data_IF_645505816800
#
_entry.id   IF_645505816800
#
_cell.length_a   1.000
_cell.length_b   1.000
_cell.length_c   1.000
_cell.angle_alpha   90.00
_cell.angle_beta   90.00
_cell.angle_gamma   90.00
#
_symmetry.space_group_name_H-M   'P 1'
#
loop_
_entity.id
_entity.type
_entity.pdbx_description
1 polymer ?
#
# COMPACT_ATOMS: atom_id res chain seq x y z
N UNK A 1 -2.71 15.05 -18.91
CA UNK A 1 -1.47 14.11 -18.89
C UNK A 1 -0.44 14.70 -18.95
N UNK A 2 0.38 15.42 -17.76
CA UNK A 2 1.71 15.92 -18.28
C UNK A 2 2.26 14.15 -17.90
N UNK A 3 3.24 13.96 -18.73
CA UNK A 3 4.44 12.67 -18.56
C UNK A 3 5.69 13.43 -17.96
N UNK A 4 6.19 12.72 -16.89
CA UNK A 4 7.51 13.34 -16.04
C UNK A 4 8.29 12.76 -17.16
N UNK A 5 9.20 13.85 -17.83
CA UNK A 5 10.25 13.78 -18.75
C UNK A 5 11.47 13.83 -17.77
N UNK A 6 12.56 12.89 -18.16
CA UNK A 6 14.00 13.09 -16.92
C UNK A 6 14.67 14.09 -17.70
N UNK A 7 15.10 15.20 -16.67
CA UNK A 7 16.30 16.07 -18.08
C UNK A 7 17.70 15.84 -17.14
N UNK A 8 17.67 14.72 -16.85
CA UNK A 8 19.55 14.18 -15.87
C UNK A 8 19.35 12.36 -16.12
N UNK A 9 20.45 12.14 -16.22
CA UNK A 9 20.20 10.39 -16.43
C UNK A 9 20.83 9.99 -14.80
N UNK A 10 20.71 9.40 -14.74
CA UNK A 10 21.67 8.14 -13.32
C UNK A 10 22.79 7.95 -13.81
N UNK A 11 23.90 7.69 -12.83
CA UNK A 11 25.26 7.35 -13.33
C UNK A 11 25.22 5.83 -13.24
N UNK A 12 25.06 4.53 -13.91
CA UNK A 12 25.13 3.40 -13.94
C UNK A 12 26.09 2.89 -13.32
N UNK A 13 27.59 3.64 -12.68
CA UNK A 13 28.41 2.84 -12.15
C UNK A 13 28.56 3.42 -10.69
N UNK A 14 27.57 4.53 -10.29
CA UNK A 14 26.72 4.70 -8.75
C UNK A 14 26.58 3.18 -8.44
N UNK A 15 26.79 2.37 -7.71
CA UNK A 15 26.33 0.82 -7.29
C UNK A 15 25.99 1.14 -5.66
N UNK A 16 24.92 1.02 -5.83
CA UNK A 16 24.20 1.19 -4.35
C UNK A 16 24.85 -0.03 -3.37
N UNK A 17 24.81 -0.38 -2.25
CA UNK A 17 25.06 -1.05 -1.30
C UNK A 17 23.44 -1.25 -0.98
N UNK A 18 22.99 -2.43 -0.96
CA UNK A 18 21.40 -2.70 -0.49
C UNK A 18 21.65 -2.59 1.05
N UNK A 19 22.86 -3.44 1.68
CA UNK A 19 22.82 -3.44 3.57
C UNK A 19 22.61 -1.57 4.05
N UNK A 20 23.55 -0.93 3.24
CA UNK A 20 22.95 0.11 3.70
C UNK A 20 21.94 1.10 3.23
N UNK A 21 21.51 0.62 2.32
CA UNK A 21 20.04 0.84 2.53
C UNK A 21 19.34 0.17 2.71
N UNK A 22 19.68 -0.80 3.42
CA UNK A 22 18.24 -1.31 4.44
C UNK A 22 18.64 -0.82 5.69
N UNK A 23 19.44 -0.90 6.34
CA UNK A 23 20.01 0.32 7.30
C UNK A 23 19.46 1.72 7.58
N UNK A 24 19.19 2.74 6.37
CA UNK A 24 18.84 3.99 6.17
C UNK A 24 17.10 3.86 6.12
N UNK A 25 16.92 2.48 5.51
CA UNK A 25 14.83 2.61 5.43
C UNK A 25 14.67 2.16 7.13
N UNK A 26 15.40 1.17 7.63
CA UNK A 26 15.72 1.13 8.71
C UNK A 26 15.36 2.33 10.45
N UNK A 27 16.21 3.23 10.22
CA UNK A 27 16.87 4.48 10.45
C UNK A 27 15.76 5.51 10.12
N UNK A 28 14.92 5.45 8.98
CA UNK A 28 13.76 6.22 8.90
C UNK A 28 12.33 6.03 9.49
N UNK A 29 12.20 4.42 9.48
CA UNK A 29 10.85 3.90 9.43
C UNK A 29 10.89 3.73 10.90
N UNK A 30 11.51 3.07 11.49
CA UNK A 30 11.78 2.71 13.58
C UNK A 30 11.10 4.11 13.90
N UNK A 31 11.94 5.10 13.93
CA UNK A 31 11.87 6.25 14.73
C UNK A 31 10.60 7.37 14.24
N UNK A 32 10.12 7.42 12.82
CA UNK A 32 8.78 7.67 12.56
C UNK A 32 7.41 6.78 13.11
N UNK A 33 7.79 5.20 12.78
CA UNK A 33 6.66 4.73 13.81
C UNK A 33 6.39 4.81 14.94
N UNK A 34 7.45 4.85 16.09
CA UNK A 34 7.61 5.46 17.59
C UNK A 34 7.54 6.84 17.62
N UNK A 35 6.98 7.81 16.50
CA UNK A 35 6.77 8.94 16.69
C UNK A 35 5.13 9.52 16.56
N UNK A 36 4.60 8.33 15.82
CA UNK A 36 3.44 7.88 16.06
C UNK A 36 2.57 7.57 16.68
N UNK A 37 3.20 6.20 17.35
CA UNK A 37 2.93 5.50 18.70
C UNK A 37 3.02 6.49 19.94
N UNK A 38 3.80 7.75 20.16
CA UNK A 38 4.40 8.46 21.24
C UNK A 38 3.20 9.33 20.62
N UNK A 39 2.57 10.09 19.56
CA UNK A 39 1.64 11.18 19.57
C UNK A 39 0.17 10.83 20.53
N UNK A 40 0.21 11.50 21.84
CA UNK A 40 -0.70 11.66 22.46
C UNK A 40 -2.19 12.38 21.76
N UNK A 41 -1.88 13.43 21.08
CA UNK A 41 -2.50 13.95 20.23
C UNK A 41 -3.07 13.71 18.54
N UNK A 42 -2.87 12.67 18.57
CA UNK A 42 -2.97 11.83 17.07
C UNK A 42 -4.02 10.53 17.69
N UNK A 43 -4.32 11.00 18.83
CA UNK A 43 -5.35 9.46 18.86
C UNK A 43 -4.64 7.83 18.77
N UNK A 44 -4.67 7.67 19.98
CA UNK A 44 -3.89 5.92 20.27
C UNK A 44 -4.24 5.10 18.76
N UNK A 45 -5.62 5.18 18.44
CA UNK A 45 -5.70 4.04 17.25
C UNK A 45 -5.04 3.91 15.95
N UNK A 46 -5.10 5.65 15.66
CA UNK A 46 -5.12 6.29 14.66
C UNK A 46 -3.22 5.99 14.49
N UNK A 47 -2.55 6.78 15.45
CA UNK A 47 -0.81 6.42 15.71
C UNK A 47 -0.33 5.07 15.96
N UNK A 48 -1.63 3.95 16.68
CA UNK A 48 -0.85 2.76 16.20
C UNK A 48 -1.07 1.82 14.88
N UNK A 49 -2.27 2.37 14.12
CA UNK A 49 -2.32 1.59 13.04
C UNK A 49 -1.13 2.56 11.73
N UNK A 50 -1.11 3.67 12.34
CA UNK A 50 0.30 4.50 10.91
C UNK A 50 1.57 3.30 11.78
N UNK A 51 2.04 3.27 12.65
CA UNK A 51 3.23 2.59 12.91
C UNK A 51 3.26 1.27 12.60
N UNK A 52 2.30 0.34 12.51
CA UNK A 52 1.81 -0.91 11.92
C UNK A 52 2.14 -0.81 10.50
N UNK A 53 1.37 0.28 10.11
CA UNK A 53 1.39 0.00 8.53
C UNK A 53 3.32 0.73 7.84
N UNK A 54 4.21 1.58 8.46
CA UNK A 54 5.05 1.42 8.87
C UNK A 54 6.25 1.06 8.57
N UNK A 55 5.84 -0.25 9.56
CA UNK A 55 6.78 -1.38 10.21
C UNK A 55 6.73 -2.51 9.11
N UNK A 56 5.19 -2.56 8.77
CA UNK A 56 4.82 -3.57 7.64
C UNK A 56 5.83 -3.63 6.15
N UNK A 57 6.03 -1.98 6.57
CA UNK A 57 6.42 -1.93 4.84
C UNK A 57 8.65 -2.92 5.05
N UNK A 58 9.39 -2.58 6.62
CA UNK A 58 10.12 -3.29 6.33
C UNK A 58 10.20 -4.97 6.56
N UNK A 59 8.62 -5.30 7.58
CA UNK A 59 8.60 -6.86 7.10
C UNK A 59 8.42 -7.05 5.42
N UNK A 60 7.77 -6.77 4.70
CA UNK A 60 7.23 -6.87 3.63
C UNK A 60 9.13 -6.87 2.80
N UNK A 61 9.93 -6.05 2.83
CA UNK A 61 10.90 -5.52 2.43
C UNK A 61 11.88 -7.26 2.88
N UNK A 62 12.47 -7.56 4.24
CA UNK A 62 12.40 -8.39 4.63
C UNK A 62 12.23 -10.04 3.88
N UNK A 63 10.82 -10.10 3.87
CA UNK A 63 10.31 -10.88 3.12
C UNK A 63 10.66 -11.04 1.63
N UNK A 64 11.00 -10.27 0.73
CA UNK A 64 11.54 -10.16 -0.61
C UNK A 64 12.56 -10.19 -0.66
N UNK A 65 13.76 -10.01 0.15
CA UNK A 65 15.19 -10.03 0.30
C UNK A 65 15.23 -11.52 0.83
N UNK A 66 14.54 -12.32 1.97
CA UNK A 66 14.65 -13.85 1.82
C UNK A 66 14.25 -14.99 0.67
N UNK A 67 13.33 -14.08 0.16
CA UNK A 67 12.71 -14.71 -1.16
C UNK A 67 14.23 -14.55 -2.27
N UNK A 68 14.84 -13.54 -1.88
CA UNK A 68 16.05 -13.21 -3.03
C UNK A 68 17.17 -14.27 -2.54
N UNK A 69 17.45 -14.48 -1.31
CA UNK A 69 18.69 -15.23 -0.84
C UNK A 69 18.65 -16.77 -1.20
N UNK A 70 17.00 -17.18 -0.98
CA UNK A 70 16.71 -18.51 -1.69
C UNK A 70 16.69 -18.77 -3.33
N UNK A 71 17.28 -17.75 -3.86
CA UNK A 71 17.38 -17.74 -5.33
C UNK A 71 17.69 -19.17 -6.27
N UNK A 72 19.06 -19.31 -5.45
CA UNK A 72 20.08 -20.65 -6.40
C UNK A 72 19.34 -22.03 -5.72
N UNK A 73 18.36 -22.21 -5.15
CA UNK A 73 17.56 -23.09 -4.49
C UNK A 73 16.05 -23.09 -4.84
N UNK A 74 15.67 -22.39 -5.37
CA UNK A 74 14.03 -22.51 -5.78
C UNK A 74 13.83 -20.96 -6.38
N UNK A 75 14.20 -20.94 -7.73
CA UNK A 75 14.38 -19.67 -9.16
C UNK A 75 12.41 -19.40 -8.71
N UNK A 76 11.25 -19.97 -8.83
CA UNK A 76 9.76 -20.36 -8.59
C UNK A 76 9.27 -19.02 -7.73
N UNK A 77 10.22 -19.15 -6.76
CA UNK A 77 9.92 -18.06 -5.52
C UNK A 77 10.12 -16.51 -5.90
N UNK A 78 9.91 -16.58 -7.55
CA UNK A 78 9.84 -15.17 -7.23
C UNK A 78 8.87 -14.31 -7.82
N UNK A 79 7.62 -15.24 -8.90
CA UNK A 79 6.55 -14.50 -8.55
C UNK A 79 6.06 -13.83 -7.21
N UNK A 80 6.32 -14.76 -6.30
CA UNK A 80 6.24 -14.12 -4.89
C UNK A 80 6.82 -12.70 -4.67
N UNK A 81 8.22 -12.27 -4.69
CA UNK A 81 8.73 -11.29 -4.42
C UNK A 81 8.00 -10.06 -5.31
N UNK A 82 7.45 -10.73 -6.67
CA UNK A 82 6.84 -9.01 -7.11
C UNK A 82 5.69 -8.71 -6.68
N UNK A 83 4.96 -10.01 -6.19
CA UNK A 83 3.44 -9.76 -5.75
C UNK A 83 3.46 -9.24 -4.05
N UNK A 84 5.03 -9.08 -3.40
CA UNK A 84 5.54 -8.53 -2.54
C UNK A 84 5.48 -7.27 -2.64
N UNK A 85 6.23 -6.79 -4.01
CA UNK A 85 6.37 -5.30 -4.20
C UNK A 85 5.54 -4.83 -4.71
N UNK A 86 4.29 -5.33 -5.43
CA UNK A 86 2.72 -5.28 -5.73
C UNK A 86 2.22 -4.41 -4.45
N UNK A 87 2.41 -4.71 -3.09
CA UNK A 87 1.82 -4.99 -1.68
C UNK A 87 2.68 -3.75 -1.24
N UNK A 88 3.93 -3.33 -1.31
CA UNK A 88 3.88 -2.09 -1.45
C UNK A 88 3.52 -1.45 -2.02
N UNK A 89 3.77 -1.23 -3.32
CA UNK A 89 2.82 0.23 -3.53
C UNK A 89 1.30 -0.12 -3.27
N UNK A 90 0.63 -0.84 -2.95
CA UNK A 90 -0.70 -0.60 -2.30
C UNK A 90 -0.51 -0.09 -1.05
N UNK A 91 0.74 -0.25 0.41
CA UNK A 91 0.34 0.52 1.24
C UNK A 91 1.28 1.88 0.76
N UNK A 92 1.86 2.31 0.00
CA UNK A 92 1.89 3.61 -0.22
C UNK A 92 0.21 4.53 -0.41
N UNK A 93 -0.19 4.21 -0.71
CA UNK A 93 -1.79 4.34 -1.36
C UNK A 93 -2.31 4.16 -0.01
N UNK A 94 -2.74 3.30 0.85
CA UNK A 94 -3.31 3.54 2.07
C UNK A 94 -2.83 4.42 3.32
N UNK A 95 -1.57 4.54 3.28
CA UNK A 95 -0.56 5.39 3.96
C UNK A 95 -0.93 6.74 3.59
N UNK A 96 -0.87 7.10 2.02
CA UNK A 96 -1.55 8.73 1.60
C UNK A 96 -2.82 8.95 1.64
N UNK A 97 -3.79 7.85 1.66
CA UNK A 97 -4.96 8.04 2.09
C UNK A 97 -5.39 8.44 3.58
N UNK A 98 -5.19 7.60 4.41
CA UNK A 98 -5.20 7.83 5.92
C UNK A 98 -4.59 9.06 6.10
N UNK A 99 -3.45 9.63 5.64
CA UNK A 99 -3.08 11.24 6.05
C UNK A 99 -3.58 11.96 5.33
N UNK A 100 -4.34 11.43 4.44
CA UNK A 100 -4.86 12.73 3.90
C UNK A 100 -6.31 13.03 4.78
N UNK A 101 -7.22 11.87 4.71
CA UNK A 101 -8.45 12.27 5.65
C UNK A 101 -8.40 10.82 6.35
N UNK A 102 -8.24 10.80 7.66
CA UNK A 102 -7.77 9.47 8.42
C UNK A 102 -9.28 8.83 9.20
N UNK A 103 -10.29 9.67 9.20
CA UNK A 103 -11.24 9.43 9.66
C UNK A 103 -12.10 8.71 8.42
N UNK A 104 -12.37 9.50 7.39
CA UNK A 104 -13.12 8.85 6.22
C UNK A 104 -12.72 7.50 5.66
N UNK A 105 -11.36 7.29 5.26
CA UNK A 105 -10.63 6.12 5.13
C UNK A 105 -10.17 5.16 5.77
N UNK A 106 -10.13 5.28 7.53
CA UNK A 106 -10.64 4.29 8.37
C UNK A 106 -11.64 3.67 8.49
N UNK A 107 -12.74 4.51 7.82
CA UNK A 107 -14.70 3.91 8.48
C UNK A 107 -14.11 2.84 6.94
N UNK A 108 -13.75 3.80 5.67
CA UNK A 108 -14.25 3.23 4.52
C UNK A 108 -13.41 1.94 4.55
N UNK A 109 -12.11 1.63 4.81
CA UNK A 109 -11.80 -0.14 5.02
C UNK A 109 -12.48 -0.97 6.27
N UNK A 110 -12.95 -0.26 7.15
CA UNK A 110 -13.41 -1.20 7.87
C UNK A 110 -14.79 -1.34 7.26
N UNK A 111 -15.84 -0.82 7.37
CA UNK A 111 -16.81 -1.00 6.31
C UNK A 111 -16.88 -1.86 5.57
N UNK A 112 -15.21 -2.29 4.66
CA UNK A 112 -15.09 -2.93 3.86
C UNK A 112 -14.77 -4.31 4.05
N UNK A 113 -13.85 -4.77 5.51
CA UNK A 113 -13.51 -5.63 5.34
C UNK A 113 -14.97 -6.28 6.91
N UNK A 114 -15.50 -5.83 7.10
CA UNK A 114 -17.02 -6.43 7.56
C UNK A 114 -17.51 -6.62 6.61
N UNK A 115 -17.97 -5.96 5.65
CA UNK A 115 -18.44 -6.40 4.34
C UNK A 115 -18.08 -7.60 3.75
N UNK A 116 -16.68 -7.69 3.67
CA UNK A 116 -16.11 -9.10 3.29
C UNK A 116 -16.69 -10.16 3.95
N UNK A 117 -16.32 -9.82 5.48
CA UNK A 117 -16.43 -10.98 6.66
C UNK A 117 -18.17 -11.46 6.24
N UNK A 118 -19.10 -10.56 6.47
CA UNK A 118 -20.12 -10.63 6.36
C UNK A 118 -20.71 -11.49 4.76
N UNK A 119 -20.39 -10.97 3.79
CA UNK A 119 -20.27 -11.97 2.51
C UNK A 119 -19.83 -13.67 2.52
N UNK A 120 -18.60 -13.70 3.28
CA UNK A 120 -18.28 -14.69 3.62
C UNK A 120 -19.22 -15.80 4.34
N UNK A 121 -19.65 -15.21 5.86
CA UNK A 121 -20.80 -15.49 6.65
C UNK A 121 -22.19 -16.01 5.60
N UNK A 122 -22.30 -15.00 5.13
CA UNK A 122 -23.79 -15.68 3.84
C UNK A 122 -23.24 -16.67 2.98
N UNK A 123 -22.39 -17.29 2.20
CA UNK A 123 -21.62 -18.26 1.70
C UNK A 123 -21.55 -19.56 2.70
N UNK A 124 -21.12 -19.00 3.60
CA UNK A 124 -20.82 -20.27 4.23
C UNK A 124 -22.40 -21.36 5.13
N UNK A 125 -23.07 -20.20 5.33
CA UNK A 125 -24.75 -20.25 5.68
C UNK A 125 -25.17 -21.10 4.96
N UNK A 126 -25.21 -20.23 3.12
CA UNK A 126 -26.00 -20.85 1.94
C UNK A 126 -25.25 -22.47 1.92
N UNK A 127 -23.76 -22.63 2.10
CA UNK A 127 -22.90 -24.01 1.77
C UNK A 127 -23.60 -24.74 2.65
N UNK A 128 -24.05 -24.30 4.26
CA UNK A 128 -24.02 -25.49 5.16
C UNK A 128 -25.30 -25.50 5.82
N UNK A 129 -26.32 -24.84 5.31
CA UNK A 129 -27.37 -25.15 5.08
C UNK A 129 -27.98 -26.56 5.74
N UNK A 130 -27.86 -27.30 5.25
CA UNK A 130 -28.27 -28.83 5.65
C UNK A 130 -27.47 -30.02 6.64
N UNK A 131 -26.32 -28.47 7.47
CA UNK A 131 -25.58 -29.85 8.12
C UNK A 131 -25.95 -29.21 9.67
N UNK A 132 -26.74 -29.60 10.01
CA UNK A 132 -27.03 -29.58 11.62
C UNK A 132 -26.09 -29.34 12.69
N UNK A 133 -24.33 -30.18 12.21
CA UNK A 133 -23.37 -29.60 13.16
C UNK A 133 -22.78 -28.17 13.12
N UNK A 134 -23.04 -27.31 11.86
CA UNK A 134 -22.82 -26.06 11.82
C UNK A 134 -23.57 -24.85 12.38
N UNK A 135 -24.51 -25.34 12.76
CA UNK A 135 -25.99 -24.53 13.03
C UNK A 135 -25.44 -23.64 14.83
N UNK A 136 -24.63 -23.93 15.57
CA UNK A 136 -23.89 -23.20 16.30
C UNK A 136 -22.72 -22.35 16.25
N UNK A 137 -21.73 -22.83 15.59
CA UNK A 137 -20.71 -21.77 14.67
C UNK A 137 -21.62 -20.94 13.90
N UNK A 138 -22.43 -21.09 12.97
CA UNK A 138 -23.00 -20.03 12.37
C UNK A 138 -23.88 -19.16 13.16
N UNK A 139 -24.55 -19.68 14.10
CA UNK A 139 -25.50 -18.72 15.19
C UNK A 139 -23.84 -17.78 15.94
N UNK A 140 -23.12 -18.50 16.01
CA UNK A 140 -22.14 -17.54 17.02
C UNK A 140 -21.31 -16.89 15.82
N UNK A 141 -20.96 -16.64 15.09
CA UNK A 141 -20.69 -15.83 13.03
C UNK A 141 -21.12 -14.91 13.10
N UNK A 142 -22.72 -15.23 12.89
CA UNK A 142 -23.76 -14.22 12.65
C UNK A 142 -23.67 -13.17 13.87
N UNK A 143 -23.88 -13.79 15.32
CA UNK A 143 -23.45 -12.67 16.46
C UNK A 143 -22.22 -11.61 16.69
N UNK A 144 -21.70 -12.33 16.15
CA UNK A 144 -20.28 -12.09 16.25
C UNK A 144 -20.30 -10.33 15.44
N UNK A 145 -20.62 -10.50 14.18
CA UNK A 145 -20.67 -9.86 12.64
C UNK A 145 -21.99 -8.79 13.32
N UNK A 146 -23.32 -9.20 14.15
CA UNK A 146 -23.84 -7.93 14.26
C UNK A 146 -23.31 -7.08 15.02
N UNK A 147 -22.45 -7.95 16.29
CA UNK A 147 -21.72 -6.74 17.44
C UNK A 147 -20.98 -5.40 16.75
N UNK A 148 -19.77 -6.35 15.62
CA UNK A 148 -19.43 -5.36 14.97
C UNK A 148 -19.49 -4.44 13.72
N UNK A 149 -20.77 -4.91 13.22
CA UNK A 149 -21.57 -4.04 12.45
C UNK A 149 -22.27 -2.60 13.63
N UNK A 150 -22.39 -2.88 14.39
CA UNK A 150 -22.97 -1.83 15.08
C UNK A 150 -21.82 -0.86 16.40
N UNK A 151 -20.51 -1.78 16.05
CA UNK A 151 -19.34 -0.82 16.90
C UNK A 151 -18.80 -0.16 15.93
N UNK A 152 -19.02 -0.94 14.24
CA UNK A 152 -18.60 0.40 13.42
C UNK A 152 -19.61 1.20 12.63
N UNK A 153 -20.90 1.30 13.40
CA UNK A 153 -22.00 2.32 13.00
C UNK A 153 -22.71 2.25 11.85
N UNK A 154 -22.45 0.54 11.14
CA UNK A 154 -23.11 0.34 9.78
C UNK A 154 -24.47 -0.09 10.09
N UNK A 155 -25.43 0.72 9.78
CA UNK A 155 -26.89 0.65 9.38
C UNK A 155 -27.49 -0.37 9.09
N UNK A 156 -28.84 -1.10 9.62
CA UNK A 156 -28.95 -1.94 8.93
C UNK A 156 -29.57 -1.51 7.38
N UNK A 157 -29.90 -0.92 7.10
CA UNK A 157 -30.32 -0.70 5.32
C UNK A 157 -28.59 -0.69 5.01
N UNK A 158 -27.43 -0.52 5.25
CA UNK A 158 -26.05 -0.99 4.41
C UNK A 158 -26.11 -2.27 4.61
N UNK A 159 -26.23 -3.01 5.74
CA UNK A 159 -26.25 -4.71 6.19
C UNK A 159 -27.46 -5.11 4.81
N UNK A 160 -28.54 -4.83 4.88
CA UNK A 160 -29.65 -5.47 3.78
C UNK A 160 -28.70 -5.06 2.26
N UNK A 161 -28.28 -3.63 1.86
CA UNK A 161 -27.41 -3.62 0.60
C UNK A 161 -26.62 -4.56 0.75
N UNK A 162 -25.54 -4.82 1.51
CA UNK A 162 -24.87 -6.21 1.14
C UNK A 162 -25.21 -7.41 1.02
N UNK A 163 -26.76 -8.01 1.87
CA UNK A 163 -27.54 -8.86 1.79
C UNK A 163 -27.97 -8.93 0.29
N UNK A 164 -28.16 -7.68 -0.39
CA UNK A 164 -29.09 -7.63 -1.60
C UNK A 164 -28.02 -8.01 -2.14
N UNK A 165 -26.74 -7.20 -2.57
CA UNK A 165 -26.05 -7.30 -3.27
C UNK A 165 -25.10 -8.86 -3.58
N UNK A 166 -24.94 -9.84 -2.19
CA UNK A 166 -24.43 -10.87 -2.39
C UNK A 166 -25.21 -11.87 -3.57
N UNK A 167 -27.26 -11.84 -3.16
CA UNK A 167 -27.88 -12.17 -3.82
C UNK A 167 -28.38 -12.31 -5.32
N UNK A 168 -27.50 -11.11 -5.63
CA UNK A 168 -28.31 -10.62 -6.88
C UNK A 168 -27.25 -10.81 -7.95
N UNK A 169 -26.55 -10.94 -9.44
CA UNK A 169 -25.65 -10.54 -10.08
C UNK A 169 -25.52 -9.52 -10.19
N UNK A 170 -23.98 -9.62 -10.49
CA UNK A 170 -23.14 -7.96 -11.34
C UNK A 170 -24.00 -7.37 -12.34
N UNK A 171 -24.43 -6.08 -11.89
CA UNK A 171 -25.37 -5.34 -13.12
C UNK A 171 -26.47 -4.89 -12.57
N UNK A 172 -27.20 -5.99 -11.90
CA UNK A 172 -28.94 -5.64 -11.25
C UNK A 172 -28.93 -4.81 -10.65
N UNK A 173 -29.88 -3.69 -11.20
CA UNK A 173 -29.89 -2.41 -10.52
C UNK A 173 -30.69 -2.28 -9.05
N UNK A 174 -29.85 -1.58 -8.32
CA UNK A 174 -30.00 -1.49 -7.00
C UNK A 174 -31.26 -0.77 -6.61
N UNK A 175 -32.22 -1.49 -5.68
CA UNK A 175 -33.29 -0.72 -5.67
C UNK A 175 -33.56 0.99 -4.56
N UNK A 176 -34.49 1.54 -4.78
CA UNK A 176 -34.43 2.59 -4.68
C UNK A 176 -34.06 3.39 -2.85
N UNK A 177 -34.72 2.58 -2.49
CA UNK A 177 -34.28 2.85 -1.14
C UNK A 177 -32.84 2.09 -0.37
N UNK A 178 -32.08 1.18 -1.00
CA UNK A 178 -30.73 1.17 -0.94
C UNK A 178 -29.79 2.01 -1.69
N UNK A 179 -29.95 2.58 -2.07
CA UNK A 179 -29.14 3.94 -3.20
C UNK A 179 -28.37 4.48 -2.42
N UNK A 180 -28.70 4.89 -0.81
CA UNK A 180 -27.85 5.36 0.03
C UNK A 180 -26.44 4.83 0.91
N UNK A 181 -27.30 3.58 0.87
CA UNK A 181 -26.08 2.28 1.65
C UNK A 181 -25.31 2.06 0.41
N UNK A 182 -25.24 2.02 -0.80
CA UNK A 182 -24.53 1.22 -1.60
C UNK A 182 -23.51 2.40 -2.42
N UNK A 183 -23.31 3.77 -1.42
CA UNK A 183 -22.21 4.63 -1.74
C UNK A 183 -21.46 4.86 -0.85
N UNK A 184 -22.18 4.71 0.96
CA UNK A 184 -21.65 3.88 2.21
C UNK A 184 -20.73 3.13 1.87
N UNK A 185 -21.21 1.75 1.52
CA UNK A 185 -21.03 0.46 1.62
C UNK A 185 -20.13 0.05 0.26
N UNK A 186 -19.30 1.20 0.23
CA UNK A 186 -18.02 1.21 -0.98
C UNK A 186 -17.25 0.02 -1.03
N UNK A 187 -16.94 -0.22 -2.57
CA UNK A 187 -15.59 -1.43 -2.55
C UNK A 187 -14.10 -1.10 -1.81
N UNK A 188 -13.78 -1.59 -2.00
CA UNK A 188 -11.79 -1.78 -1.48
C UNK A 188 -11.27 -0.58 -2.29
N UNK A 189 -10.64 0.43 -1.76
CA UNK A 189 -10.32 1.45 -2.29
C UNK A 189 -9.03 1.19 -3.01
N UNK A 190 -9.48 0.56 -4.03
CA UNK A 190 -8.26 0.11 -5.20
C UNK A 190 -7.53 1.63 -6.21
N UNK A 191 -6.29 0.98 -6.43
CA UNK A 191 -5.19 2.47 -6.37
C UNK A 191 -6.27 3.49 -7.68
N UNK A 192 -6.66 2.60 -8.59
CA UNK A 192 -6.80 3.61 -10.33
C UNK A 192 -8.28 4.02 -9.69
N UNK A 193 -8.60 3.92 -8.85
CA UNK A 193 -9.90 4.32 -8.51
C UNK A 193 -10.07 5.67 -7.07
N UNK A 194 -9.26 4.94 -5.94
CA UNK A 194 -8.86 6.21 -5.13
C UNK A 194 -8.34 7.43 -5.63
N UNK A 195 -7.03 7.64 -6.47
CA UNK A 195 -6.58 9.09 -7.34
C UNK A 195 -7.15 9.39 -7.50
N UNK A 196 -8.59 9.61 -7.84
CA UNK A 196 -9.72 10.54 -8.40
C UNK A 196 -9.82 11.26 -7.08
N UNK A 197 -10.34 10.30 -5.68
CA UNK A 197 -10.78 11.13 -4.84
C UNK A 197 -9.56 12.11 -3.82
N UNK A 198 -8.38 11.68 -4.35
CA UNK A 198 -7.26 12.30 -3.67
C UNK A 198 -7.35 14.22 -3.86
N UNK A 199 -7.40 14.79 -3.00
CA UNK A 199 -7.49 16.60 -3.09
C UNK A 199 -6.16 17.07 -3.40
N UNK A 200 -4.95 16.72 -3.17
CA UNK A 200 -3.51 17.31 -3.31
C UNK A 200 -3.27 17.17 -4.56
N UNK A 201 -2.94 18.21 -5.55
CA UNK A 201 -2.56 17.64 -6.48
C UNK A 201 -1.26 17.35 -7.54
N UNK A 202 -0.19 17.64 -6.48
CA UNK A 202 1.03 17.24 -6.32
C UNK A 202 1.15 15.21 -6.28
N UNK A 203 0.57 15.11 -5.09
CA UNK A 203 0.39 13.40 -4.28
C UNK A 203 -0.19 13.14 -5.38
N UNK A 204 -1.60 13.41 -6.22
CA UNK A 204 -2.31 12.58 -7.02
C UNK A 204 -1.27 12.40 -8.23
N UNK A 205 -0.88 13.50 -8.77
CA UNK A 205 0.29 12.80 -9.93
C UNK A 205 1.69 12.04 -9.61
N UNK A 206 1.66 11.96 -8.73
CA UNK A 206 3.08 10.97 -8.06
C UNK A 206 1.96 9.81 -7.88
N UNK A 207 0.99 9.43 -7.12
CA UNK A 207 0.08 8.63 -7.22
C UNK A 207 -0.13 7.65 -8.30
N UNK A 208 -0.61 8.57 -9.90
CA UNK A 208 -0.17 8.05 -10.85
C UNK A 208 0.70 7.51 -11.70
N UNK A 209 1.63 8.48 -11.13
CA UNK A 209 3.11 7.58 -11.51
C UNK A 209 3.21 6.20 -10.86
N UNK A 210 2.95 6.03 -9.47
CA UNK A 210 2.85 4.73 -8.91
C UNK A 210 1.79 3.85 -9.95
N UNK A 211 0.51 4.25 -9.80
CA UNK A 211 0.27 3.24 -10.43
C UNK A 211 0.54 2.63 -11.87
N UNK A 212 1.34 2.93 -12.78
CA UNK A 212 2.47 2.54 -13.67
C UNK A 212 2.93 0.99 -13.32
N UNK A 213 3.59 1.61 -12.10
CA UNK A 213 4.12 0.77 -11.60
C UNK A 213 3.61 -0.94 -10.93
N UNK A 214 2.49 -0.13 -10.29
CA UNK A 214 1.43 -1.05 -9.90
C UNK A 214 0.57 -1.98 -10.63
N UNK A 215 0.33 -1.06 -11.97
CA UNK A 215 0.01 -1.88 -13.31
C UNK A 215 0.88 -3.38 -13.33
N UNK A 216 2.51 -2.91 -13.73
CA UNK A 216 3.54 -3.62 -13.85
C UNK A 216 3.48 -5.28 -13.26
N UNK A 217 3.64 -4.73 -11.67
CA UNK A 217 3.35 -5.68 -10.72
C UNK A 217 2.38 -6.45 -10.43
N UNK A 218 1.25 -6.18 -10.75
CA UNK A 218 -0.06 -6.52 -10.48
C UNK A 218 -0.30 -7.59 -12.02
N UNK A 219 0.24 -7.10 -13.13
CA UNK A 219 0.41 -8.06 -14.28
C UNK A 219 1.20 -9.00 -14.57
N UNK A 220 2.55 -8.74 -13.44
CA UNK A 220 3.56 -9.86 -13.47
C UNK A 220 2.95 -11.56 -12.10
N UNK A 221 2.48 -10.68 -11.30
CA UNK A 221 1.59 -11.46 -10.21
C UNK A 221 0.57 -12.04 -10.76
N UNK A 222 -0.63 -11.67 -11.42
CA UNK A 222 -1.43 -12.49 -11.89
C UNK A 222 -1.25 -13.23 -13.19
N UNK A 223 -0.36 -14.07 -13.57
CA UNK A 223 0.22 -14.47 -14.51
C UNK A 223 -0.27 -13.51 -16.09
N UNK A 224 1.20 -12.35 -15.79
CA UNK A 224 1.15 -11.20 -16.94
C UNK A 224 1.52 -12.13 -18.05
N UNK A 225 0.80 -11.41 -19.42
CA UNK A 225 1.15 -12.12 -20.84
C UNK A 225 2.50 -12.69 -20.99
N UNK A 226 3.36 -11.93 -20.54
CA UNK A 226 4.86 -12.76 -20.94
C UNK A 226 5.06 -14.08 -20.25
N UNK A 227 4.42 -14.28 -18.73
CA UNK A 227 4.44 -15.58 -18.64
C UNK A 227 3.67 -16.39 -19.06
N UNK A 228 2.30 -15.82 -20.09
CA UNK A 228 1.72 -16.76 -20.46
C UNK A 228 1.78 -17.40 -22.12
N UNK A 229 2.89 -16.41 -22.55
CA UNK A 229 3.36 -16.90 -23.64
C UNK A 229 4.62 -17.98 -24.15
N UNK A 230 3.73 -19.04 -25.25
CA UNK A 230 4.70 -20.08 -25.31
C UNK A 230 5.85 -20.08 -25.73
N UNK A 231 6.12 -19.09 -26.06
CA UNK A 231 7.68 -18.38 -26.35
C UNK A 231 8.44 -17.88 -25.74
N UNK A 232 8.07 -17.41 -24.46
CA UNK A 232 8.24 -16.64 -23.10
C UNK A 232 8.41 -18.52 -22.42
N UNK A 233 7.65 -19.72 -22.59
CA UNK A 233 8.07 -20.48 -21.79
C UNK A 233 9.06 -21.71 -22.09
N UNK A 234 8.69 -21.77 -23.59
CA UNK A 234 9.73 -22.44 -24.53
C UNK A 234 10.98 -21.67 -24.31
N UNK A 235 10.79 -20.37 -24.41
CA UNK A 235 12.24 -19.62 -24.37
C UNK A 235 13.10 -19.69 -23.03
N UNK A 236 12.06 -19.49 -21.91
CA UNK A 236 12.79 -19.95 -20.55
C UNK A 236 13.47 -21.33 -20.15
N UNK A 237 12.63 -22.06 -21.06
CA UNK A 237 13.18 -24.07 -20.99
C UNK A 237 14.19 -23.88 -21.62
N UNK A 238 14.62 -23.03 -22.88
CA UNK A 238 16.02 -22.78 -23.89
C UNK A 238 16.70 -22.30 -23.25
N UNK A 239 16.67 -21.19 -22.32
CA UNK A 239 17.63 -19.52 -21.98
C UNK A 239 18.60 -20.97 -20.86
N UNK A 240 19.85 -20.63 -21.31
CA UNK A 240 21.21 -21.12 -20.72
C UNK A 240 20.96 -20.62 -19.01
N UNK A 241 21.89 -21.31 -18.11
CA UNK A 241 22.08 -20.86 -16.56
C UNK A 241 22.02 -19.41 -16.27
N UNK A 242 22.96 -19.21 -17.16
CA UNK A 242 23.56 -17.44 -17.01
C UNK A 242 22.58 -16.30 -17.44
N UNK A 243 21.02 -16.73 -18.62
CA UNK A 243 20.51 -15.79 -19.26
C UNK A 243 19.10 -15.82 -18.69
N UNK A 244 18.78 -17.22 -17.43
CA UNK A 244 17.81 -17.30 -16.17
C UNK A 244 18.40 -16.30 -15.10
N UNK A 245 19.67 -16.32 -14.74
CA UNK A 245 19.97 -15.55 -13.99
C UNK A 245 20.07 -13.93 -14.22
N UNK A 246 20.64 -13.43 -15.01
CA UNK A 246 20.30 -12.15 -15.61
C UNK A 246 18.77 -11.76 -16.09
N UNK A 247 17.97 -12.54 -16.24
CA UNK A 247 16.62 -12.10 -16.12
C UNK A 247 15.87 -12.30 -14.69
N UNK A 248 16.29 -13.19 -14.04
CA UNK A 248 16.26 -13.31 -12.24
C UNK A 248 17.12 -11.41 -11.90
N UNK A 249 18.16 -11.33 -11.70
CA UNK A 249 18.70 -10.24 -11.13
C UNK A 249 18.03 -9.07 -11.79
N UNK A 250 17.45 -9.07 -13.10
CA UNK A 250 16.59 -7.65 -13.33
C UNK A 250 15.68 -7.06 -12.54
N UNK A 251 14.91 -8.64 -12.52
CA UNK A 251 13.75 -8.26 -11.86
C UNK A 251 13.65 -8.06 -10.27
N UNK A 252 14.90 -8.67 -9.85
CA UNK A 252 15.23 -8.40 -8.61
C UNK A 252 15.31 -7.44 -7.90
N UNK A 253 16.25 -6.43 -8.80
CA UNK A 253 16.78 -5.49 -8.86
C UNK A 253 15.35 -4.39 -8.44
N UNK A 254 14.77 -4.69 -9.56
CA UNK A 254 13.00 -3.91 -9.72
C UNK A 254 12.39 -3.99 -8.52
N UNK A 255 12.20 -5.08 -7.76
CA UNK A 255 11.10 -5.68 -6.77
C UNK A 255 12.06 -5.22 -5.12
N UNK A 256 12.99 -5.14 -5.10
CA UNK A 256 13.97 -4.43 -4.17
C UNK A 256 13.90 -2.70 -4.47
N UNK A 257 14.26 -2.40 -5.18
CA UNK A 257 14.21 -0.85 -5.69
C UNK A 257 12.89 -0.37 -5.04
N UNK A 258 11.50 -1.02 -5.73
CA UNK A 258 10.31 -0.61 -5.56
C UNK A 258 9.93 -0.93 -4.14
N UNK A 259 10.21 -1.59 -3.56
CA UNK A 259 10.34 -1.43 -2.06
C UNK A 259 10.55 -0.32 -0.96
N UNK A 260 11.81 -0.08 -1.54
CA UNK A 260 12.90 1.36 -0.70
C UNK A 260 12.02 2.18 -1.05
N UNK A 261 11.89 2.47 -2.52
CA UNK A 261 10.97 3.88 -3.50
C UNK A 261 9.48 3.57 -2.33
N UNK A 262 8.75 2.74 -2.19
CA UNK A 262 7.91 2.47 -1.38
C UNK A 262 7.85 3.24 0.10
N UNK A 263 8.48 2.61 0.73
CA UNK A 263 8.57 3.02 2.04
C UNK A 263 9.13 4.58 2.05
N UNK A 264 10.33 4.75 1.33
CA UNK A 264 10.93 6.01 1.42
C UNK A 264 9.91 7.58 0.77
N UNK A 265 9.04 7.10 -0.08
CA UNK A 265 7.64 7.82 0.11
C UNK A 265 6.45 7.95 1.50
N UNK A 266 6.25 6.94 1.53
CA UNK A 266 5.48 6.55 2.63
C UNK A 266 6.01 7.22 3.63
N UNK A 267 7.22 7.10 4.27
CA UNK A 267 7.98 7.51 5.27
C UNK A 267 7.92 9.40 5.08
N UNK A 268 8.19 9.90 3.58
CA UNK A 268 8.22 10.86 3.13
C UNK A 268 6.98 11.67 4.08
N UNK A 269 5.85 11.24 3.06
CA UNK A 269 4.41 12.05 3.27
C UNK A 269 4.00 11.86 4.91
N UNK A 270 4.48 10.35 5.38
CA UNK A 270 4.21 10.55 6.73
C UNK A 270 4.41 11.42 8.10
N UNK A 271 5.73 11.63 7.55
CA UNK A 271 7.00 12.55 8.40
C UNK A 271 6.50 14.12 8.21
N UNK A 272 6.17 14.38 6.83
CA UNK A 272 6.15 16.04 6.39
C UNK A 272 4.19 16.61 6.89
N UNK A 273 3.69 15.35 6.54
CA UNK A 273 2.15 15.62 6.34
C UNK A 273 1.96 16.52 7.76
N UNK A 274 1.47 18.17 7.29
CA UNK A 274 0.43 18.22 8.64
C UNK A 274 -0.58 17.40 8.89
N UNK A 275 -0.46 17.13 10.03
CA UNK A 275 -1.80 16.27 11.08
C UNK A 275 -2.83 17.24 11.52
N UNK A 276 -4.35 17.38 11.65
CA UNK A 276 -4.87 18.12 12.74
C UNK A 276 -4.67 17.66 13.85
N UNK A 277 -4.16 18.08 15.12
CA UNK A 277 -3.94 17.76 16.52
C UNK A 277 -4.55 18.37 17.38
N UNK A 278 -4.94 18.26 18.29
CA UNK A 278 -6.01 17.96 19.66
C UNK A 278 -4.73 18.57 20.89
N UNK A 279 -4.60 19.67 20.89
CA UNK A 279 -3.78 19.83 22.34
C UNK A 279 -4.48 20.03 23.47
N UNK A 280 -3.66 19.79 24.52
CA UNK A 280 -4.46 19.18 26.25
C UNK A 280 -5.98 20.17 26.01
N UNK A 281 -5.75 21.38 26.16
CA UNK A 281 -6.51 22.62 26.25
C UNK A 281 -6.24 23.79 25.04
N UNK A 282 -5.32 23.33 24.26
CA UNK A 282 -5.57 24.36 23.09
C UNK A 282 -6.02 24.56 21.28
N UNK A 283 -6.39 25.13 20.24
CA UNK A 283 -7.46 25.08 19.24
C UNK A 283 -6.63 23.82 18.57
N UNK A 284 -7.15 23.37 17.41
CA UNK A 284 -6.97 22.43 16.79
C UNK A 284 -5.86 22.82 16.02
N UNK A 285 -4.19 22.61 15.73
CA UNK A 285 -3.23 23.07 15.23
C UNK A 285 -2.15 21.70 14.10
N UNK A 286 -2.45 22.11 12.98
CA UNK A 286 -1.88 20.82 12.11
C UNK A 286 -0.44 21.48 11.84
N UNK A 287 0.73 20.23 12.29
CA UNK A 287 1.86 19.89 12.68
C UNK A 287 2.10 18.40 12.08
N UNK A 288 3.69 18.52 11.69
CA UNK A 288 3.87 17.90 11.00
C UNK A 288 4.46 16.82 11.92
N UNK A 289 4.87 15.42 11.80
CA UNK A 289 5.30 14.46 12.67
C UNK A 289 6.47 14.02 12.97
N UNK A 290 6.81 14.10 11.86
CA UNK A 290 8.66 14.12 11.66
C UNK A 290 9.44 15.55 12.36
N UNK A 291 10.30 15.01 13.03
CA UNK A 291 11.16 16.44 13.60
C UNK A 291 12.06 16.57 12.69
N UNK A 292 13.17 17.22 12.98
CA UNK A 292 13.54 17.73 11.56
C UNK A 292 15.00 16.85 11.45
N UNK A 293 15.30 16.04 12.90
CA UNK A 293 16.66 14.88 12.28
C UNK A 293 15.69 14.09 11.33
N UNK A 294 14.56 13.58 11.64
CA UNK A 294 14.08 12.59 10.75
C UNK A 294 13.91 13.26 9.41
N UNK A 295 13.73 14.29 9.41
CA UNK A 295 12.89 15.19 7.55
C UNK A 295 14.54 15.10 7.23
N UNK A 296 15.69 14.92 8.02
CA UNK A 296 17.24 15.07 7.49
C UNK A 296 17.44 13.80 6.82
N UNK A 297 17.13 12.66 7.92
CA UNK A 297 17.66 11.22 7.45
C UNK A 297 16.53 10.61 6.23
N UNK A 298 15.53 11.55 6.02
CA UNK A 298 14.75 11.34 4.89
C UNK A 298 15.17 11.69 3.81
N UNK A 299 16.11 13.18 3.81
CA UNK A 299 16.39 13.61 2.46
C UNK A 299 17.69 12.55 2.32
N UNK A 300 18.61 12.45 3.06
CA UNK A 300 19.61 11.26 3.08
C UNK A 300 19.30 10.06 2.28
N UNK A 301 18.26 9.35 2.84
CA UNK A 301 17.76 8.32 2.00
C UNK A 301 17.42 8.71 0.40
N UNK A 302 16.35 9.44 0.26
CA UNK A 302 15.91 10.30 -0.92
C UNK A 302 16.92 11.01 -2.05
N UNK A 303 18.23 11.14 -1.02
CA UNK A 303 19.25 11.22 -2.28
C UNK A 303 19.93 9.92 -3.05
N UNK A 304 20.08 9.22 -2.02
CA UNK A 304 20.23 7.67 -2.30
C UNK A 304 19.51 7.21 -3.32
N UNK A 305 17.83 7.13 -2.82
CA UNK A 305 17.19 6.89 -4.29
C UNK A 305 17.19 7.62 -5.22
N UNK A 306 17.13 9.17 -5.63
CA UNK A 306 17.13 9.62 -6.32
C UNK A 306 18.17 9.56 -7.60
N UNK A 307 19.95 9.33 -6.88
CA UNK A 307 20.37 8.69 -7.94
C UNK A 307 20.55 7.58 -8.00
N UNK A 308 20.24 6.55 -7.59
CA UNK A 308 19.73 5.36 -7.94
C UNK A 308 19.36 4.22 -8.62
N UNK A 309 17.71 5.48 -9.49
CA UNK A 309 16.77 5.09 -10.19
C UNK A 309 16.02 6.17 -10.89
N UNK A 310 15.89 6.22 -12.05
CA UNK A 310 14.74 6.90 -12.71
C UNK A 310 13.85 6.80 -12.23
N UNK A 311 12.99 5.89 -11.34
CA UNK A 311 11.85 5.53 -10.99
C UNK A 311 12.16 6.59 -9.70
N UNK A 312 13.48 6.35 -9.30
CA UNK A 312 12.98 7.28 -7.99
C UNK A 312 13.33 8.68 -8.17
N UNK A 313 14.07 9.09 -8.89
CA UNK A 313 14.26 10.57 -9.54
C UNK A 313 12.99 11.13 -9.76
N UNK A 314 12.09 10.39 -10.69
CA UNK A 314 10.93 10.77 -11.10
C UNK A 314 9.80 11.25 -10.11
N UNK A 315 10.09 10.16 -8.92
CA UNK A 315 8.77 10.35 -7.47
C UNK A 315 9.57 11.48 -6.53
N UNK A 316 11.25 11.38 -6.79
CA UNK A 316 11.09 12.79 -5.56
C UNK A 316 11.30 13.83 -6.61
N UNK A 317 11.53 14.33 -7.67
CA UNK A 317 11.21 15.82 -8.24
C UNK A 317 9.32 16.09 -8.29
N UNK A 318 8.80 14.78 -8.80
CA UNK A 318 6.93 15.22 -8.87
C UNK A 318 6.37 14.99 -6.84
N UNK A 319 7.07 14.83 -5.81
CA UNK A 319 6.77 14.94 -4.74
C UNK A 319 7.68 15.01 -3.98
N UNK A 320 8.25 14.05 -3.46
CA UNK A 320 9.36 14.35 -1.91
C UNK A 320 10.24 15.43 -1.75
N UNK A 321 10.76 16.48 -2.83
CA UNK A 321 11.65 17.24 -2.91
C UNK A 321 10.24 18.15 -2.92
N UNK A 322 8.82 18.15 -2.39
CA UNK A 322 8.55 19.54 -2.57
C UNK A 322 8.26 19.58 -0.59
N UNK A 323 8.04 18.14 -0.51
CA UNK A 323 8.03 17.90 0.95
C UNK A 323 9.00 17.63 2.25
N UNK A 324 10.08 17.64 1.83
CA UNK A 324 11.20 17.45 2.20
C UNK A 324 12.38 18.95 2.16
N UNK A 325 12.74 19.02 3.28
CA UNK A 325 14.09 20.10 3.90
C UNK A 325 14.73 20.74 2.31
N UNK A 326 14.93 21.45 1.67
CA UNK A 326 15.98 21.92 0.66
C UNK A 326 17.16 21.37 1.21
N UNK A 327 17.70 21.16 0.04
CA UNK A 327 19.52 20.16 -0.13
C UNK A 327 20.43 21.62 0.43
N UNK A 328 20.99 21.44 1.97
CA UNK A 328 22.02 22.49 1.91
C UNK A 328 23.47 22.53 0.88
N UNK A 329 23.81 23.02 -0.23
CA UNK A 329 24.49 23.05 -1.14
C UNK A 329 24.05 22.11 -2.55
N UNK A 330 23.04 21.97 -3.01
CA UNK A 330 22.37 21.98 -3.77
C UNK A 330 22.65 23.23 -5.03
N UNK A 331 23.07 23.18 -5.91
CA UNK A 331 22.79 24.58 -6.89
C UNK A 331 21.79 25.34 -7.37
#
# INVERSE_FOLDING_TARGET
MTHYAHARDIDPGDAIDAEEVDDLVARVVNPLALSFEHSADLGATFGALMADMLRQFLGTHQSIRMLMRSRGENPPAMADAMSLAREQIEKVYVVALLLEDPEHWTERYLKDEWRKAYERHLLEADERSGLARYDDFLKEQASGLENERKGLGISDEEKEFVEWRYRNPPGTTTPPHLKAASKTMANFPMPAEVIREVSDPQLKDALRRWQREYGYFSGYSHSGFRKLMPGFIEGNMKLTTAEKEKVVETEYAQSIMISYLAAGLACAEAASRALPRRGPTGPLTARAVGDADLLVRLSDLWDLLDRSSLVGRALYEMRARSILPPKIGAP
#
